data_IF_134658418449
#
_entry.id   IF_134658418449
#
_cell.length_a   1.000
_cell.length_b   1.000
_cell.length_c   1.000
_cell.angle_alpha   90.00
_cell.angle_beta   90.00
_cell.angle_gamma   90.00
#
_symmetry.space_group_name_H-M   'P 1'
#
loop_
_entity.id
_entity.type
_entity.pdbx_description
1 polymer ?
#
# COMPACT_ATOMS: atom_id res chain seq x y z
N UNK A 1 9.76 12.83 2.31
CA UNK A 1 8.06 12.43 2.45
C UNK A 1 7.41 12.37 1.32
N UNK A 2 7.34 13.26 0.51
CA UNK A 2 6.21 13.39 -0.83
C UNK A 2 7.07 12.12 -1.89
N UNK A 3 8.15 11.80 -2.06
CA UNK A 3 8.81 10.69 -2.60
C UNK A 3 8.74 9.67 -1.86
N UNK A 4 8.39 9.27 -1.03
CA UNK A 4 8.49 7.60 -0.24
C UNK A 4 6.79 7.75 -0.45
N UNK A 5 6.09 8.89 -0.61
CA UNK A 5 4.23 8.49 -0.92
C UNK A 5 4.07 7.65 -2.55
N UNK A 6 4.88 8.97 -3.10
CA UNK A 6 5.04 8.00 -4.81
C UNK A 6 5.76 6.73 -4.61
N UNK A 7 6.49 6.43 -3.99
CA UNK A 7 7.55 5.43 -4.00
C UNK A 7 6.35 4.14 -3.73
N UNK A 8 6.28 4.48 -2.78
CA UNK A 8 4.74 3.58 -2.11
C UNK A 8 3.50 3.02 -2.85
N UNK A 9 3.30 4.37 -3.59
CA UNK A 9 1.88 3.96 -4.62
C UNK A 9 3.24 2.94 -6.19
N UNK A 10 4.47 3.16 -6.62
CA UNK A 10 4.56 2.59 -7.64
C UNK A 10 4.88 1.32 -7.01
N UNK A 11 5.15 0.98 -5.96
CA UNK A 11 5.16 -0.52 -5.10
C UNK A 11 3.78 -1.08 -5.20
N UNK A 12 3.00 -0.71 -4.64
CA UNK A 12 1.51 -1.32 -5.05
C UNK A 12 1.09 -1.35 -6.38
N UNK A 13 1.72 -0.29 -6.96
CA UNK A 13 0.82 -1.11 -8.68
C UNK A 13 1.69 -2.03 -9.51
N UNK A 14 2.59 -1.98 -9.02
CA UNK A 14 4.16 -3.15 -9.14
C UNK A 14 3.15 -4.16 -8.97
N UNK A 15 2.92 -4.77 -8.14
CA UNK A 15 2.05 -5.83 -6.97
C UNK A 15 0.97 -6.14 -8.11
N UNK A 16 -0.15 -5.47 -7.74
CA UNK A 16 -1.14 -4.97 -8.64
C UNK A 16 -0.84 -5.87 -9.61
N UNK A 17 -0.06 -5.55 -10.76
CA UNK A 17 0.50 -6.02 -11.64
C UNK A 17 0.60 -7.41 -11.96
N UNK A 18 0.66 -8.51 -10.99
CA UNK A 18 0.54 -9.69 -10.68
C UNK A 18 -0.68 -10.25 -9.81
N UNK A 19 -1.62 -9.50 -9.56
CA UNK A 19 -2.87 -9.57 -9.03
C UNK A 19 -2.55 -9.52 -7.56
N UNK A 20 -1.73 -8.86 -7.13
CA UNK A 20 -1.15 -9.09 -5.72
C UNK A 20 -2.52 -8.08 -5.29
N UNK A 21 -3.00 -7.07 -5.61
CA UNK A 21 -4.15 -6.56 -4.95
C UNK A 21 -5.54 -7.04 -4.83
N UNK A 22 -5.79 -8.21 -5.87
CA UNK A 22 -6.76 -9.39 -5.48
C UNK A 22 -6.66 -10.30 -3.79
N UNK A 23 -5.07 -10.17 -4.49
CA UNK A 23 -4.59 -11.51 -2.73
C UNK A 23 -4.89 -10.49 -1.35
N UNK A 24 -4.39 -9.48 -1.32
CA UNK A 24 -3.95 -8.57 -0.20
C UNK A 24 -5.48 -8.02 0.29
N UNK A 25 -6.51 -7.47 -0.54
CA UNK A 25 -7.69 -7.13 -0.55
C UNK A 25 -8.82 -8.13 0.06
N UNK A 26 -8.45 -9.34 -0.93
CA UNK A 26 -9.40 -10.58 0.14
C UNK A 26 -8.65 -10.92 1.45
N UNK A 27 -6.92 -11.01 1.77
CA UNK A 27 -6.47 -11.76 2.65
C UNK A 27 -6.96 -10.64 4.16
N UNK A 28 -6.84 -9.37 3.43
CA UNK A 28 -7.77 -8.36 4.55
C UNK A 28 -9.00 -8.65 5.43
N UNK A 29 -9.67 -8.73 3.80
CA UNK A 29 -11.11 -9.22 4.06
C UNK A 29 -11.56 -10.60 5.12
N UNK A 30 -10.50 -11.48 4.83
CA UNK A 30 -10.25 -12.51 5.59
C UNK A 30 -10.18 -12.57 7.03
N UNK A 31 -9.10 -12.07 7.29
CA UNK A 31 -8.12 -11.09 8.50
C UNK A 31 -9.21 -10.11 9.14
N UNK A 32 -9.76 -9.23 8.66
CA UNK A 32 -10.46 -8.20 9.74
C UNK A 32 -12.34 -8.72 9.21
N UNK A 33 -12.80 -9.61 8.53
CA UNK A 33 -14.15 -9.74 8.14
C UNK A 33 -14.76 -8.49 7.33
N UNK A 34 -13.84 -7.42 6.95
CA UNK A 34 -13.68 -6.26 5.70
C UNK A 34 -13.35 -6.18 4.64
N UNK A 35 -13.96 -6.13 3.86
CA UNK A 35 -14.06 -5.85 2.22
C UNK A 35 -13.81 -4.15 2.21
N UNK A 36 -12.09 -4.56 1.98
CA UNK A 36 -11.35 -3.08 1.52
C UNK A 36 -11.40 -2.99 -0.44
N UNK A 37 -11.52 -1.68 -0.59
CA UNK A 37 -11.72 -1.25 -2.05
C UNK A 37 -10.04 -1.43 -2.63
N UNK A 38 -9.72 -1.30 -4.18
CA UNK A 38 -8.82 -0.80 -4.62
C UNK A 38 -8.12 0.52 -4.35
N UNK A 39 -9.26 1.15 -4.01
CA UNK A 39 -8.73 2.46 -3.14
C UNK A 39 -7.85 2.56 -2.02
N UNK A 40 -8.59 1.83 -0.98
CA UNK A 40 -7.94 1.36 0.13
C UNK A 40 -6.48 0.37 0.14
N UNK A 41 -6.43 -0.40 -1.07
CA UNK A 41 -5.06 -0.54 -0.85
C UNK A 41 -4.12 -0.02 -1.33
N UNK A 42 -4.07 1.05 -2.67
CA UNK A 42 -3.01 2.07 -3.08
C UNK A 42 -2.99 3.25 -1.47
N UNK A 43 -4.08 3.23 -0.81
CA UNK A 43 -3.98 4.18 0.25
C UNK A 43 -3.62 3.76 1.37
N UNK A 44 -3.47 2.06 1.45
CA UNK A 44 -2.45 1.26 2.42
C UNK A 44 -1.28 1.20 1.90
N UNK A 45 -0.37 1.52 0.54
CA UNK A 45 1.01 1.32 0.22
C UNK A 45 1.21 3.41 -0.33
N UNK A 46 0.35 4.00 0.04
CA UNK A 46 0.80 5.19 -0.08
C UNK A 46 1.25 5.93 1.37
N UNK A 47 0.37 5.46 2.47
CA UNK A 47 0.76 5.54 4.06
C UNK A 47 2.66 4.79 4.24
N UNK A 48 2.18 3.85 4.50
CA UNK A 48 3.51 2.66 4.21
C UNK A 48 4.91 3.49 3.65
N UNK A 49 4.71 4.18 2.42
CA UNK A 49 5.46 4.85 1.76
C UNK A 49 5.86 6.31 2.41
N UNK A 50 4.78 6.93 2.82
CA UNK A 50 4.94 8.15 3.60
C UNK A 50 5.98 7.80 5.01
N UNK A 51 4.91 7.09 5.54
CA UNK A 51 6.00 6.51 6.88
C UNK A 51 7.41 6.19 6.84
N UNK A 52 7.76 5.16 5.57
CA UNK A 52 9.36 5.05 5.12
C UNK A 52 9.91 6.44 4.79
N UNK A 53 9.65 7.46 4.28
CA UNK A 53 10.11 8.06 3.66
C UNK A 53 10.14 9.33 4.70
N UNK A 54 9.56 9.48 5.99
CA UNK A 54 9.32 10.00 6.91
C UNK A 54 10.83 9.63 7.92
N UNK A 55 10.95 7.94 8.05
CA UNK A 55 11.89 7.68 9.01
C UNK A 55 13.33 7.46 8.28
N UNK A 56 13.47 7.43 7.26
CA UNK A 56 14.71 7.61 6.28
C UNK A 56 15.24 9.11 6.41
N UNK A 57 14.41 10.33 6.81
CA UNK A 57 14.36 11.54 6.75
C UNK A 57 14.77 12.07 7.95
N UNK A 58 15.08 11.48 9.17
CA UNK A 58 15.31 11.20 10.96
C UNK A 58 16.14 10.64 11.19
N UNK A 59 16.99 9.87 10.10
CA UNK A 59 18.04 9.16 10.53
C UNK A 59 19.44 9.36 9.45
#
# INVERSE_FOLDING_TARGET
MLIGLIFGLIVGWIISLFGGDALLIQGISELTGKQISTEGYYTIFALLGLIGGIIKNRG
#
